data_IF_843128975802
#
_entry.id   IF_843128975802
#
_cell.length_a   1.000
_cell.length_b   1.000
_cell.length_c   1.000
_cell.angle_alpha   90.00
_cell.angle_beta   90.00
_cell.angle_gamma   90.00
#
_symmetry.space_group_name_H-M   'P 1'
#
loop_
_entity.id
_entity.type
_entity.pdbx_description
1 polymer ?
#
# COMPACT_ATOMS: atom_id res chain seq x y z
N UNK A 1 39.76 18.39 -21.75
CA UNK A 1 40.58 18.51 -20.71
C UNK A 1 39.29 20.18 -19.75
N UNK A 2 38.29 20.97 -20.97
CA UNK A 2 37.19 21.88 -20.82
C UNK A 2 36.29 20.60 -20.36
N UNK A 3 35.86 19.72 -20.92
CA UNK A 3 35.06 18.55 -20.95
C UNK A 3 34.73 18.23 -19.60
N UNK A 4 36.07 17.43 -19.21
CA UNK A 4 36.37 16.62 -18.07
C UNK A 4 35.96 17.84 -16.80
N UNK A 5 36.55 18.93 -16.69
CA UNK A 5 36.19 19.89 -15.61
C UNK A 5 34.70 20.53 -15.43
N UNK A 6 33.97 20.50 -16.60
CA UNK A 6 32.34 20.76 -16.91
C UNK A 6 31.66 19.78 -16.20
N UNK A 7 31.91 18.13 -16.59
CA UNK A 7 31.29 17.06 -16.34
C UNK A 7 31.67 16.58 -14.63
N UNK A 8 32.71 17.37 -13.74
CA UNK A 8 32.74 17.74 -12.68
C UNK A 8 32.38 18.80 -11.90
N UNK A 9 32.09 19.83 -12.54
CA UNK A 9 31.15 20.44 -11.89
C UNK A 9 29.61 20.12 -11.80
N UNK A 10 29.42 19.95 -12.99
CA UNK A 10 27.89 18.92 -12.58
C UNK A 10 27.43 17.85 -11.84
N UNK A 11 28.37 17.33 -11.54
CA UNK A 11 28.79 15.87 -10.51
C UNK A 11 28.62 16.51 -9.32
N UNK A 12 28.89 17.68 -9.23
CA UNK A 12 29.39 18.25 -7.48
C UNK A 12 28.02 18.98 -7.40
N UNK A 13 27.51 19.64 -8.24
CA UNK A 13 26.14 19.93 -8.19
C UNK A 13 25.53 19.23 -8.25
N UNK A 14 24.99 18.38 -9.02
CA UNK A 14 24.00 17.19 -8.60
C UNK A 14 24.18 16.55 -6.88
N UNK A 15 25.65 16.36 -6.44
CA UNK A 15 25.69 16.01 -5.47
C UNK A 15 24.99 16.88 -4.27
N UNK A 16 25.40 18.52 -4.68
CA UNK A 16 24.98 19.53 -3.50
C UNK A 16 23.42 19.37 -3.79
N UNK A 17 22.80 19.07 -4.74
CA UNK A 17 21.09 19.45 -4.87
C UNK A 17 20.46 17.79 -4.19
N UNK A 18 21.55 16.84 -4.13
CA UNK A 18 20.86 15.64 -3.53
C UNK A 18 21.14 16.15 -1.98
N UNK A 19 22.06 16.63 -1.44
CA UNK A 19 22.16 16.67 0.00
C UNK A 19 21.11 17.67 0.19
N UNK A 20 21.19 18.45 -0.22
CA UNK A 20 19.43 20.12 -0.04
C UNK A 20 18.46 19.13 0.20
N UNK A 21 18.25 17.97 -0.84
CA UNK A 21 16.79 17.31 -1.00
C UNK A 21 16.83 16.60 0.40
N UNK A 22 17.73 15.54 0.89
CA UNK A 22 17.84 14.80 1.84
C UNK A 22 17.90 15.76 3.51
N UNK A 23 18.14 16.83 3.23
CA UNK A 23 17.95 17.94 4.41
C UNK A 23 17.18 18.53 4.21
N UNK A 24 16.32 19.05 3.47
CA UNK A 24 14.72 19.21 3.70
C UNK A 24 13.90 18.45 4.21
N UNK A 25 13.35 17.35 3.17
CA UNK A 25 12.88 16.54 3.42
C UNK A 25 13.29 15.91 5.03
N UNK A 26 14.36 15.96 5.71
CA UNK A 26 14.56 15.08 7.38
C UNK A 26 13.83 16.40 8.11
N UNK A 27 14.09 17.85 7.90
CA UNK A 27 13.68 19.12 8.58
C UNK A 27 11.80 18.54 8.82
N UNK A 28 11.28 18.06 7.86
CA UNK A 28 9.91 18.00 7.65
C UNK A 28 9.59 16.51 8.63
N UNK A 29 10.32 15.93 8.46
CA UNK A 29 10.24 14.64 9.51
C UNK A 29 10.68 14.91 10.80
N UNK A 30 11.66 15.62 11.15
CA UNK A 30 12.30 16.15 12.61
C UNK A 30 10.91 17.37 13.51
N UNK A 31 10.20 18.33 12.31
CA UNK A 31 9.26 19.03 12.29
C UNK A 31 8.15 18.33 12.89
N UNK A 32 7.94 16.99 12.23
CA UNK A 32 6.62 16.22 12.76
C UNK A 32 6.86 15.16 13.90
N UNK A 33 8.52 15.03 14.31
CA UNK A 33 8.64 14.06 15.59
C UNK A 33 8.98 15.15 16.69
N UNK A 34 9.26 16.33 16.37
CA UNK A 34 9.47 16.77 17.59
C UNK A 34 8.43 18.53 17.93
N UNK A 35 7.49 18.57 16.43
CA UNK A 35 6.37 19.32 16.96
C UNK A 35 6.70 21.14 16.11
N UNK A 36 8.35 21.22 16.51
CA UNK A 36 8.69 22.69 16.79
C UNK A 36 8.63 23.30 15.03
N UNK A 37 8.62 23.89 14.15
CA UNK A 37 8.17 24.31 13.05
C UNK A 37 7.39 23.71 12.13
N UNK A 38 6.66 22.94 12.90
CA UNK A 38 5.62 22.09 12.15
C UNK A 38 4.66 22.72 10.98
N UNK A 39 4.24 23.90 11.65
CA UNK A 39 3.44 24.10 10.52
C UNK A 39 4.14 25.01 9.45
N UNK A 40 4.91 25.71 9.17
CA UNK A 40 5.61 26.19 8.11
C UNK A 40 6.43 24.87 7.18
N UNK A 41 7.15 23.63 7.55
CA UNK A 41 7.06 22.92 7.28
C UNK A 41 6.21 21.85 6.31
N UNK A 42 4.97 22.11 6.81
CA UNK A 42 3.50 21.59 6.28
C UNK A 42 3.47 21.94 5.08
N UNK A 43 3.58 23.56 5.11
CA UNK A 43 3.11 24.30 4.23
C UNK A 43 3.81 24.76 3.03
N UNK A 44 5.10 24.39 3.38
CA UNK A 44 6.30 23.98 2.70
C UNK A 44 5.87 23.01 1.61
N UNK A 45 5.86 21.59 2.52
CA UNK A 45 5.45 20.52 1.71
C UNK A 45 4.47 20.56 0.91
N UNK A 46 3.10 21.26 1.82
CA UNK A 46 2.05 21.74 0.22
C UNK A 46 2.26 22.15 -0.64
N UNK A 47 2.78 23.67 -0.74
CA UNK A 47 3.04 24.17 -1.65
C UNK A 47 4.06 23.69 -2.76
N UNK A 48 5.04 22.52 -2.32
CA UNK A 48 5.73 21.79 -3.23
C UNK A 48 4.72 20.83 -4.03
N UNK A 49 3.72 20.27 -3.12
CA UNK A 49 3.02 18.66 -3.74
C UNK A 49 2.05 19.84 -5.07
N UNK A 50 1.55 21.19 -4.31
CA UNK A 50 0.64 21.85 -5.51
C UNK A 50 1.25 22.54 -6.87
N UNK A 51 2.65 22.68 -6.49
CA UNK A 51 2.98 23.17 -7.62
C UNK A 51 4.07 21.86 -8.34
N UNK A 52 3.94 21.20 -8.09
CA UNK A 52 4.79 19.43 -8.82
C UNK A 52 4.01 18.67 -9.12
N UNK A 53 3.31 18.34 -8.22
CA UNK A 53 2.17 16.95 -7.93
C UNK A 53 1.12 17.32 -8.99
N UNK A 54 0.70 18.37 -8.69
CA UNK A 54 -0.95 18.93 -8.38
C UNK A 54 -1.09 20.05 -10.03
N UNK A 55 0.03 20.64 -10.22
CA UNK A 55 0.21 21.43 -11.89
C UNK A 55 1.40 21.03 -12.69
N UNK A 56 2.63 21.20 -12.17
CA UNK A 56 3.70 21.46 -13.39
C UNK A 56 3.63 19.73 -14.03
N UNK A 57 3.79 18.69 -13.09
CA UNK A 57 3.84 17.51 -13.54
C UNK A 57 2.65 16.40 -13.36
N UNK A 58 1.10 16.95 -13.09
CA UNK A 58 0.31 16.13 -13.13
C UNK A 58 0.08 14.81 -13.83
N UNK A 59 0.71 15.18 -15.68
CA UNK A 59 0.39 14.09 -16.12
C UNK A 59 1.24 12.38 -15.28
N UNK A 60 2.30 12.75 -15.10
CA UNK A 60 2.96 12.04 -14.37
C UNK A 60 2.43 10.97 -13.25
N UNK A 61 1.99 12.10 -12.27
CA UNK A 61 1.38 11.55 -10.89
C UNK A 61 -0.58 11.52 -10.67
N UNK A 62 -1.49 12.28 -12.05
CA UNK A 62 -2.29 11.37 -11.90
C UNK A 62 -2.72 10.47 -12.50
N UNK A 63 -3.29 9.13 -12.08
CA UNK A 63 -3.76 8.00 -13.01
C UNK A 63 -5.30 8.01 -12.70
N UNK A 64 -5.72 7.45 -13.86
CA UNK A 64 -6.85 6.91 -13.70
C UNK A 64 -6.94 5.43 -13.51
N UNK A 65 -8.21 4.66 -12.71
CA UNK A 65 -8.79 3.40 -12.46
C UNK A 65 -9.84 3.15 -13.84
N UNK A 66 -9.36 2.51 -14.33
CA UNK A 66 -10.47 2.12 -15.82
C UNK A 66 -11.49 1.21 -14.83
N UNK A 67 -12.91 1.60 -15.81
CA UNK A 67 -13.99 0.75 -14.91
C UNK A 67 -13.74 -0.92 -15.90
N UNK A 68 -14.12 -1.76 -14.64
CA UNK A 68 -13.89 -3.33 -14.73
C UNK A 68 -12.55 -3.71 -14.35
N UNK A 69 -11.54 -2.91 -13.75
CA UNK A 69 -10.02 -3.16 -13.24
C UNK A 69 -10.67 -3.40 -11.52
N UNK A 70 -9.99 -4.78 -11.53
CA UNK A 70 -10.49 -5.44 -10.10
C UNK A 70 -9.13 -5.46 -9.11
N UNK A 71 -9.52 -5.15 -8.18
CA UNK A 71 -8.55 -5.12 -6.90
C UNK A 71 -9.58 -5.92 -5.60
N UNK A 72 -8.18 -6.45 -5.07
CA UNK A 72 -8.26 -7.33 -3.81
C UNK A 72 -7.75 -6.59 -2.48
N UNK A 73 -8.78 -6.98 -1.49
CA UNK A 73 -8.43 -7.17 0.01
C UNK A 73 -8.48 -7.98 0.40
N UNK A 74 -7.50 -8.46 1.84
CA UNK A 74 -7.32 -9.63 2.63
C UNK A 74 -7.88 -8.88 3.56
N UNK A 75 -8.59 -9.85 5.02
CA UNK A 75 -8.04 -10.18 5.77
C UNK A 75 -8.23 -11.32 7.13
N UNK A 76 -7.64 -11.44 8.02
CA UNK A 76 -7.51 -12.18 8.55
C UNK A 76 -8.87 -12.52 9.18
N UNK A 77 -9.72 -13.81 9.12
CA UNK A 77 -10.84 -14.50 9.83
C UNK A 77 -10.41 -14.79 11.05
N UNK A 78 -11.30 -13.79 11.92
CA UNK A 78 -11.61 -13.96 13.39
C UNK A 78 -12.14 -15.48 13.77
N UNK A 79 -11.00 -16.82 14.82
CA UNK A 79 -12.24 -17.52 14.91
C UNK A 79 -13.69 -17.75 15.00
N UNK A 80 -14.01 -16.34 16.01
CA UNK A 80 -15.14 -16.50 16.40
C UNK A 80 -16.24 -16.18 15.32
N UNK A 81 -15.74 -15.56 14.37
CA UNK A 81 -17.07 -15.36 13.09
C UNK A 81 -16.88 -16.17 12.08
N UNK A 82 -16.49 -17.86 12.76
CA UNK A 82 -16.60 -18.91 11.64
C UNK A 82 -18.23 -19.05 11.67
N UNK A 83 -19.28 -19.29 12.64
CA UNK A 83 -20.05 -19.02 12.96
C UNK A 83 -21.16 -18.10 12.67
N UNK A 84 -20.72 -17.23 12.36
CA UNK A 84 -21.83 -15.66 12.24
C UNK A 84 -22.26 -15.49 10.80
N UNK A 85 -22.95 -16.35 10.26
CA UNK A 85 -23.57 -16.30 9.05
C UNK A 85 -23.64 -14.54 8.31
N UNK A 86 -24.13 -13.79 9.47
CA UNK A 86 -24.51 -12.26 9.14
C UNK A 86 -23.09 -11.68 8.43
N UNK A 87 -21.97 -12.08 8.95
CA UNK A 87 -20.99 -11.52 8.26
C UNK A 87 -20.15 -12.39 7.03
N UNK A 88 -20.87 -13.24 6.68
CA UNK A 88 -21.00 -13.79 4.94
C UNK A 88 -19.96 -15.10 5.09
N UNK A 89 -19.45 -15.14 6.40
CA UNK A 89 -18.32 -16.32 6.30
C UNK A 89 -19.12 -17.68 6.58
N UNK A 90 -18.89 -18.54 5.73
CA UNK A 90 -19.37 -20.20 5.50
C UNK A 90 -19.11 -20.94 4.15
N UNK A 91 -20.02 -21.75 4.34
CA UNK A 91 -19.97 -22.10 3.00
C UNK A 91 -21.11 -22.55 2.09
N UNK A 92 -21.10 -22.37 0.48
CA UNK A 92 -22.19 -22.75 -0.16
C UNK A 92 -22.59 -23.94 -0.29
N UNK A 93 -23.77 -24.04 -1.08
CA UNK A 93 -24.16 -25.63 -1.29
C UNK A 93 -23.25 -26.68 -1.63
N UNK A 94 -22.70 -26.29 -3.13
CA UNK A 94 -21.59 -27.12 -3.65
C UNK A 94 -20.31 -27.06 -3.25
N UNK A 95 -20.12 -26.61 -1.73
CA UNK A 95 -18.97 -26.87 -1.28
C UNK A 95 -18.09 -25.56 -1.18
N UNK A 96 -18.05 -24.50 -1.47
CA UNK A 96 -16.96 -23.45 -1.62
C UNK A 96 -17.25 -22.75 -0.29
N UNK A 97 -16.06 -21.92 0.05
CA UNK A 97 -15.88 -21.14 1.13
C UNK A 97 -15.63 -19.94 1.14
N UNK A 98 -16.95 -19.33 1.30
CA UNK A 98 -17.08 -17.68 1.31
C UNK A 98 -16.35 -17.29 2.62
N UNK A 99 -15.88 -16.07 2.42
CA UNK A 99 -14.89 -15.54 3.51
C UNK A 99 -16.06 -14.06 3.87
N UNK A 100 -15.39 -13.30 4.41
CA UNK A 100 -16.34 -11.74 4.80
C UNK A 100 -16.98 -11.57 3.65
N UNK A 101 -18.26 -11.14 3.89
CA UNK A 101 -18.90 -10.41 3.22
C UNK A 101 -18.86 -8.86 2.38
N UNK A 102 -19.38 -7.98 1.75
CA UNK A 102 -19.49 -7.15 1.46
C UNK A 102 -18.73 -5.78 2.44
N UNK A 103 -19.79 -5.68 3.32
CA UNK A 103 -20.02 -5.26 4.79
C UNK A 103 -18.67 -5.06 5.51
N UNK A 104 -17.96 -6.10 5.61
CA UNK A 104 -16.88 -7.11 6.50
C UNK A 104 -15.84 -7.12 5.46
N UNK A 105 -15.46 -6.74 4.31
CA UNK A 105 -14.68 -6.62 3.66
C UNK A 105 -14.26 -5.33 2.90
N UNK A 106 -15.08 -4.13 3.25
CA UNK A 106 -15.04 -2.93 2.96
C UNK A 106 -14.35 -1.77 4.45
N UNK A 107 -13.95 -0.55 4.00
CA UNK A 107 -13.72 0.28 4.63
C UNK A 107 -14.77 0.22 6.08
N UNK A 108 -13.81 0.34 7.24
CA UNK A 108 -14.47 0.29 8.48
C UNK A 108 -15.52 1.25 8.35
N UNK A 109 -16.44 1.81 9.13
CA UNK A 109 -17.67 2.38 9.39
C UNK A 109 -16.86 3.05 9.98
N UNK A 110 -17.08 4.81 9.90
CA UNK A 110 -16.76 6.58 10.29
C UNK A 110 -17.05 6.45 11.56
N UNK A 111 -15.75 6.85 12.65
CA UNK A 111 -15.09 6.70 13.66
C UNK A 111 -14.88 5.09 14.27
N UNK A 112 -14.63 4.13 14.01
CA UNK A 112 -14.39 2.81 14.22
C UNK A 112 -13.12 2.27 13.49
N UNK A 113 -12.48 2.51 12.70
CA UNK A 113 -11.41 2.53 12.15
C UNK A 113 -10.18 2.40 12.87
N UNK A 114 -9.01 1.83 12.70
CA UNK A 114 -7.42 2.33 13.50
C UNK A 114 -7.20 3.25 12.28
N UNK A 115 -6.19 3.95 12.99
CA UNK A 115 -5.08 4.66 12.16
C UNK A 115 -3.91 3.60 11.17
N UNK A 116 -3.88 4.49 9.84
CA UNK A 116 -3.03 3.98 8.68
C UNK A 116 -2.56 4.86 8.51
N UNK A 117 -1.89 4.16 7.04
CA UNK A 117 -0.83 5.01 6.05
C UNK A 117 -1.11 6.24 5.82
N UNK A 118 -2.26 5.99 5.34
CA UNK A 118 -3.03 7.56 4.61
C UNK A 118 -4.23 8.00 5.71
N UNK A 119 -4.38 7.64 7.04
CA UNK A 119 -5.61 8.20 7.69
C UNK A 119 -5.58 8.13 9.07
N UNK A 120 -6.13 8.84 9.77
CA UNK A 120 -5.94 8.71 11.43
C UNK A 120 -7.11 8.06 11.94
N UNK A 121 -6.85 7.13 13.00
CA UNK A 121 -8.39 6.81 13.65
C UNK A 121 -9.03 7.09 13.39
N UNK A 122 -10.35 6.91 13.49
CA UNK A 122 -11.62 6.89 13.09
C UNK A 122 -11.98 7.33 11.56
N UNK A 123 -11.21 7.66 10.84
CA UNK A 123 -11.69 8.19 8.95
C UNK A 123 -11.32 6.18 8.62
N UNK A 124 -12.48 6.61 7.71
CA UNK A 124 -12.93 5.74 6.67
C UNK A 124 -12.27 5.06 5.38
N UNK A 125 -11.59 4.92 5.03
CA UNK A 125 -11.08 4.52 3.76
C UNK A 125 -10.88 3.03 3.35
N UNK A 126 -11.19 2.80 1.82
CA UNK A 126 -10.89 1.44 1.91
C UNK A 126 -9.50 1.43 1.41
N UNK A 127 -8.63 0.22 1.93
CA UNK A 127 -7.27 -0.08 1.27
C UNK A 127 -7.75 -1.61 0.58
N UNK A 128 -7.06 -1.45 -0.58
CA UNK A 128 -7.09 -2.38 -1.38
C UNK A 128 -5.82 -2.50 -2.20
N UNK A 129 -5.18 -4.21 -2.74
CA UNK A 129 -4.04 -3.98 -3.38
C UNK A 129 -4.57 -4.74 -5.02
N UNK A 130 -3.46 -4.28 -5.59
CA UNK A 130 -3.54 -4.71 -7.46
C UNK A 130 -3.42 -6.48 -7.33
N UNK A 131 -2.86 -7.48 -6.80
CA UNK A 131 -3.31 -8.51 -6.84
C UNK A 131 -3.29 -9.42 -5.69
N UNK A 132 -4.40 -10.59 -5.77
CA UNK A 132 -4.46 -11.18 -4.70
C UNK A 132 -3.22 -11.40 -3.71
N UNK A 133 -1.60 -11.52 -3.98
CA UNK A 133 -1.19 -11.75 -3.46
C UNK A 133 -0.04 -10.99 -2.42
N UNK A 134 -0.10 -9.11 -2.92
CA UNK A 134 -0.21 -8.42 -2.25
C UNK A 134 -1.27 -8.20 -0.94
N UNK A 135 -2.30 -8.58 -1.53
CA UNK A 135 -3.56 -8.06 -0.67
C UNK A 135 -3.24 -9.34 0.83
N UNK A 136 -2.99 -10.45 0.19
CA UNK A 136 -2.33 -11.74 1.17
C UNK A 136 -1.25 -10.64 2.39
N UNK A 137 -0.17 -10.29 1.77
CA UNK A 137 0.88 -10.35 2.63
C UNK A 137 1.11 -8.59 3.27
N UNK A 138 0.37 -8.21 2.78
CA UNK A 138 -0.56 -6.71 3.66
C UNK A 138 -1.01 -6.77 5.30
N UNK A 139 -1.68 -8.33 5.44
CA UNK A 139 -2.50 -8.15 6.61
C UNK A 139 -1.35 -9.04 7.48
N UNK A 140 -0.06 -9.46 7.25
CA UNK A 140 1.11 -10.02 7.73
C UNK A 140 0.49 -11.01 8.76
N UNK A 141 -0.35 -12.09 8.00
CA UNK A 141 -1.19 -13.42 9.00
C UNK A 141 -0.19 -14.57 9.21
N UNK A 142 -0.51 -14.92 10.53
CA UNK A 142 0.60 -16.31 10.73
C UNK A 142 -0.04 -17.73 10.24
N UNK A 143 0.65 -18.78 10.29
CA UNK A 143 0.57 -20.06 9.61
C UNK A 143 -0.37 -20.64 10.24
N UNK A 144 -1.24 -20.88 9.65
CA UNK A 144 -2.78 -21.43 9.63
C UNK A 144 -3.74 -20.38 10.39
N UNK A 145 -3.41 -19.54 9.69
CA UNK A 145 -4.81 -18.16 9.57
C UNK A 145 -5.50 -18.68 8.54
N UNK A 146 -6.74 -18.35 8.44
CA UNK A 146 -7.70 -18.18 7.44
C UNK A 146 -7.83 -17.13 7.73
N UNK A 147 -7.78 -16.77 5.73
CA UNK A 147 -7.88 -15.51 5.04
C UNK A 147 -8.93 -15.63 4.57
N UNK A 148 -9.89 -14.16 4.90
CA UNK A 148 -10.83 -13.61 3.47
C UNK A 148 -10.48 -13.28 2.84
N UNK A 149 -10.05 -13.46 1.23
CA UNK A 149 -9.59 -12.65 0.29
C UNK A 149 -11.14 -11.98 -0.59
N UNK A 150 -11.06 -10.89 -0.67
CA UNK A 150 -12.38 -10.06 -1.02
C UNK A 150 -11.76 -9.57 -2.25
N UNK A 151 -12.91 -9.69 -3.35
CA UNK A 151 -12.23 -9.55 -4.51
C UNK A 151 -13.23 -7.65 -4.85
N UNK A 152 -12.79 -6.10 -5.73
CA UNK A 152 -13.72 -5.78 -5.56
C UNK A 152 -12.92 -5.08 -7.33
N UNK A 153 -14.51 -4.77 -7.69
CA UNK A 153 -14.29 -4.20 -9.36
C UNK A 153 -14.68 -2.57 -9.45
N UNK A 154 -14.11 -1.48 -10.34
CA UNK A 154 -14.11 -0.26 -10.07
C UNK A 154 -15.37 -0.53 -10.74
N UNK A 155 -16.29 0.41 -10.70
CA UNK A 155 -17.73 0.76 -11.54
C UNK A 155 -17.76 2.31 -12.53
N UNK A 156 -16.63 3.05 -12.05
CA UNK A 156 -16.95 4.79 -12.49
C UNK A 156 -14.97 4.77 -12.44
N UNK A 157 -14.46 5.62 -13.33
CA UNK A 157 -13.14 6.27 -13.37
C UNK A 157 -12.99 6.76 -11.89
N UNK A 158 -11.97 6.30 -11.10
CA UNK A 158 -11.48 7.06 -10.37
C UNK A 158 -10.04 7.46 -9.91
N UNK A 159 -9.94 8.72 -10.23
CA UNK A 159 -8.59 9.43 -10.46
C UNK A 159 -7.91 9.80 -9.12
N UNK A 160 -6.58 8.80 -8.93
CA UNK A 160 -5.45 8.97 -8.02
C UNK A 160 -4.42 9.42 -8.54
N UNK A 161 -3.56 10.10 -6.72
CA UNK A 161 -2.24 9.90 -7.06
C UNK A 161 -1.32 8.97 -7.29
N UNK A 162 -0.59 8.78 -8.28
CA UNK A 162 0.55 7.35 -8.21
C UNK A 162 1.91 7.83 -7.69
N UNK A 163 2.04 7.33 -6.44
CA UNK A 163 3.65 7.18 -5.91
C UNK A 163 3.85 6.05 -6.27
N UNK A 164 3.53 4.79 -6.72
CA UNK A 164 4.10 3.66 -6.76
C UNK A 164 5.23 3.93 -8.44
N UNK A 165 5.13 4.31 -9.47
CA UNK A 165 5.77 4.79 -10.67
C UNK A 165 6.70 5.95 -10.38
N UNK A 166 7.88 5.21 -10.77
CA UNK A 166 9.28 6.80 -11.23
C UNK A 166 8.93 7.66 -11.63
N UNK A 167 9.41 9.05 -11.03
CA UNK A 167 9.04 9.32 -11.70
C UNK A 167 10.40 10.94 -12.06
N UNK A 168 10.05 11.59 -13.07
CA UNK A 168 11.07 12.49 -13.78
C UNK A 168 10.78 13.59 -13.47
N UNK A 169 11.51 14.57 -13.49
CA UNK A 169 11.59 16.13 -12.89
C UNK A 169 12.37 16.57 -14.02
N UNK A 170 11.82 18.49 -13.83
CA UNK A 170 12.68 19.22 -15.18
C UNK A 170 13.91 19.57 -14.10
N UNK A 171 14.79 20.30 -14.65
CA UNK A 171 16.06 20.48 -14.15
C UNK A 171 15.59 21.98 -13.83
N UNK A 172 14.99 23.06 -14.17
CA UNK A 172 14.59 23.98 -13.70
C UNK A 172 13.89 23.88 -12.22
N UNK A 173 13.34 23.20 -11.95
CA UNK A 173 12.77 22.66 -11.06
C UNK A 173 13.47 22.65 -9.81
N UNK A 174 14.49 21.82 -10.26
CA UNK A 174 15.32 21.65 -9.37
C UNK A 174 16.60 22.84 -8.70
N UNK A 175 16.75 23.52 -9.86
CA UNK A 175 17.21 25.03 -8.89
C UNK A 175 16.40 25.92 -8.92
N UNK A 176 15.31 25.79 -9.41
CA UNK A 176 14.02 26.50 -8.64
C UNK A 176 13.94 26.57 -7.25
N UNK A 177 13.80 25.28 -6.84
CA UNK A 177 13.77 24.78 -5.24
C UNK A 177 15.29 24.40 -4.55
N UNK A 178 16.85 25.14 -5.09
CA UNK A 178 17.80 24.48 -4.79
C UNK A 178 18.18 23.44 -3.91
N UNK A 179 17.17 21.91 -4.97
CA UNK A 179 17.45 20.80 -4.59
C UNK A 179 17.02 19.85 -5.30
N UNK A 180 17.52 18.69 -5.76
CA UNK A 180 17.11 17.51 -6.53
C UNK A 180 15.80 16.76 -6.01
N UNK A 181 14.32 17.49 -6.87
CA UNK A 181 13.15 16.71 -7.18
C UNK A 181 12.99 15.55 -7.18
N UNK A 182 14.18 14.82 -7.42
CA UNK A 182 14.20 13.36 -8.07
C UNK A 182 14.48 12.56 -6.56
N UNK A 183 15.24 13.12 -5.92
CA UNK A 183 16.00 12.37 -4.39
C UNK A 183 14.79 13.03 -3.48
N UNK A 184 14.24 14.03 -3.61
CA UNK A 184 12.61 14.56 -3.11
C UNK A 184 12.01 13.92 -2.58
N UNK A 185 11.04 13.75 -3.97
CA UNK A 185 10.15 12.73 -4.58
C UNK A 185 10.52 11.26 -3.93
N UNK A 186 11.97 11.06 -4.20
CA UNK A 186 12.30 9.32 -4.00
C UNK A 186 11.69 9.19 -2.19
N UNK A 187 12.28 10.13 -1.30
CA UNK A 187 12.47 10.34 -0.01
C UNK A 187 10.82 10.25 0.44
N UNK A 188 9.59 10.73 -0.54
CA UNK A 188 8.41 11.35 0.11
C UNK A 188 7.93 9.99 -0.18
N UNK A 189 7.70 9.55 -0.94
CA UNK A 189 7.20 8.19 -1.71
C UNK A 189 7.87 6.91 -1.35
N UNK A 190 8.94 6.60 -0.91
CA UNK A 190 9.22 5.90 0.18
C UNK A 190 8.75 5.47 1.89
N UNK A 191 8.36 7.18 2.28
CA UNK A 191 7.17 6.94 3.16
C UNK A 191 6.04 6.32 3.48
N UNK A 192 5.30 6.28 1.75
CA UNK A 192 4.25 5.77 1.66
C UNK A 192 4.28 3.94 1.31
N UNK A 193 5.78 3.65 1.43
CA UNK A 193 5.92 2.10 1.43
C UNK A 193 6.32 1.39 2.37
N UNK A 194 7.49 1.60 2.87
CA UNK A 194 7.90 1.73 3.63
C UNK A 194 7.44 1.12 5.22
N UNK A 195 7.91 -0.18 6.24
CA UNK A 195 7.25 -0.89 6.59
C UNK A 195 7.39 0.05 8.08
N UNK A 196 6.19 0.45 8.90
CA UNK A 196 6.59 1.57 10.20
C UNK A 196 7.45 0.89 10.95
N UNK A 197 8.19 1.92 11.44
CA UNK A 197 8.92 1.54 12.81
C UNK A 197 8.76 2.65 13.70
N UNK A 198 8.27 2.73 15.13
CA UNK A 198 8.00 3.95 16.57
C UNK A 198 6.19 4.51 15.90
N UNK A 199 6.51 5.49 17.04
CA UNK A 199 4.64 5.93 17.10
C UNK A 199 4.35 7.03 16.62
N UNK A 200 5.22 7.83 15.45
CA UNK A 200 4.56 8.86 14.72
C UNK A 200 4.44 8.42 13.03
N UNK A 201 4.63 6.84 13.14
CA UNK A 201 5.40 6.84 11.48
C UNK A 201 4.76 6.91 10.26
N UNK A 202 3.33 7.20 10.64
CA UNK A 202 2.09 7.62 9.78
C UNK A 202 1.82 9.02 9.55
N UNK A 203 2.15 9.97 10.71
CA UNK A 203 2.27 11.55 10.43
C UNK A 203 2.38 12.14 9.37
N UNK A 204 3.11 11.85 8.82
CA UNK A 204 3.58 12.07 7.35
C UNK A 204 3.22 12.43 6.70
N UNK A 205 2.79 10.93 5.96
CA UNK A 205 1.66 10.11 4.89
C UNK A 205 0.62 10.69 4.97
N UNK A 206 0.15 10.06 6.25
CA UNK A 206 -1.63 11.04 6.46
C UNK A 206 -1.62 12.78 6.35
N UNK A 207 -0.79 13.54 6.53
CA UNK A 207 -0.60 14.89 6.82
C UNK A 207 -0.76 14.82 4.82
N UNK A 208 0.20 14.35 4.47
CA UNK A 208 0.18 14.29 2.57
C UNK A 208 -1.36 13.95 2.21
N UNK A 209 -1.57 12.80 2.75
CA UNK A 209 -2.80 12.34 2.08
C UNK A 209 -3.94 12.72 2.47
N UNK A 210 -4.30 13.69 3.68
CA UNK A 210 -5.36 14.94 3.53
C UNK A 210 -5.17 16.15 3.10
N UNK A 211 -4.03 16.32 2.72
CA UNK A 211 -4.41 17.39 1.75
C UNK A 211 -4.22 17.33 0.22
N UNK A 212 -4.13 15.90 -0.04
CA UNK A 212 -4.36 15.70 -1.33
C UNK A 212 -5.75 15.52 -1.49
N UNK A 213 -6.42 14.79 -0.77
CA UNK A 213 -7.96 14.15 -0.83
C UNK A 213 -9.02 15.24 -0.70
N UNK A 214 -7.96 16.70 0.03
CA UNK A 214 -8.92 18.03 -0.17
C UNK A 214 -9.24 18.31 -1.52
N UNK A 215 -8.19 17.72 -2.41
CA UNK A 215 -8.53 18.34 -3.81
C UNK A 215 -9.50 17.78 -4.69
N UNK A 216 -9.97 16.56 -4.32
CA UNK A 216 -11.17 15.73 -4.50
C UNK A 216 -10.41 14.59 -5.27
N UNK A 217 -9.20 14.56 -5.63
CA UNK A 217 -9.29 13.19 -5.97
C UNK A 217 -9.13 11.65 -4.93
N UNK A 218 -9.87 10.69 -5.76
CA UNK A 218 -10.30 9.43 -5.21
C UNK A 218 -9.37 8.73 -4.63
N UNK A 219 -8.54 9.11 -4.29
CA UNK A 219 -7.34 7.69 -4.02
C UNK A 219 -5.68 7.92 -3.98
N UNK A 220 -5.05 7.45 -3.67
CA UNK A 220 -3.35 7.19 -3.66
C UNK A 220 -3.09 6.01 -4.22
N UNK A 221 -2.17 5.77 -5.04
CA UNK A 221 -1.65 3.99 -5.21
C UNK A 221 -0.18 4.74 -4.52
N UNK A 222 0.19 3.16 -4.13
CA UNK A 222 1.86 3.59 -3.49
C UNK A 222 2.32 1.92 -3.65
N UNK A 223 3.86 1.56 -3.77
CA UNK A 223 4.35 0.66 -3.63
C UNK A 223 4.11 -0.25 -2.78
N UNK A 224 3.89 -1.70 -2.91
CA UNK A 224 4.35 -2.38 -2.04
C UNK A 224 5.71 -2.74 -1.65
N UNK A 225 5.92 -2.54 -0.47
CA UNK A 225 6.97 -3.18 0.11
C UNK A 225 7.55 -4.77 0.08
N UNK A 226 5.86 -6.08 0.48
CA UNK A 226 6.22 -7.09 1.13
C UNK A 226 5.76 -7.79 -0.39
N UNK A 227 5.46 -7.27 -1.51
CA UNK A 227 4.93 -7.94 -2.88
C UNK A 227 6.30 -7.62 -4.17
N UNK A 228 7.08 -7.79 -4.41
CA UNK A 228 8.00 -7.17 -5.89
C UNK A 228 6.71 -7.49 -7.32
N UNK A 229 6.76 -5.60 -7.23
CA UNK A 229 5.65 -5.69 -8.49
C UNK A 229 4.03 -5.53 -8.10
N UNK A 230 4.23 -5.70 -6.98
CA UNK A 230 2.38 -5.16 -6.51
C UNK A 230 2.41 -3.65 -5.61
N UNK A 231 1.28 -3.07 -6.13
CA UNK A 231 0.74 -2.09 -5.76
C UNK A 231 -0.62 -1.85 -4.74
N UNK A 232 -0.27 -1.00 -3.67
CA UNK A 232 -1.65 -0.74 -2.43
C UNK A 232 -2.02 0.28 -2.78
N UNK A 233 -3.02 0.27 -2.90
CA UNK A 233 -4.30 1.45 -3.12
C UNK A 233 -5.02 2.10 -2.00
N UNK A 234 -5.11 3.02 -1.24
CA UNK A 234 -6.29 4.24 -0.28
C UNK A 234 -7.16 4.18 -1.49
N UNK A 235 -8.44 4.28 -1.12
CA UNK A 235 -9.38 4.96 -2.09
C UNK A 235 -10.25 5.64 -0.36
N UNK A 236 -10.43 6.88 -0.94
CA UNK A 236 -11.37 7.58 -0.18
C UNK A 236 -12.45 8.10 -0.54
N UNK A 237 -12.82 8.18 -2.12
CA UNK A 237 -14.25 7.75 -2.10
C UNK A 237 -14.79 6.48 -3.00
N UNK A 238 -14.60 5.45 -1.95
CA UNK A 238 -15.15 4.55 -2.36
C UNK A 238 -16.81 4.07 -1.82
N UNK A 239 -17.41 4.34 -2.09
CA UNK A 239 -19.24 4.35 -2.25
C UNK A 239 -19.15 2.82 -3.15
N UNK A 240 -19.99 2.31 -2.67
CA UNK A 240 -20.74 0.70 -3.49
C UNK A 240 -20.79 1.10 -5.09
N UNK A 241 -21.11 2.07 -5.61
CA UNK A 241 -21.58 2.69 -6.86
C UNK A 241 -20.43 3.04 -7.10
N UNK A 242 -19.33 2.97 -6.77
CA UNK A 242 -18.05 3.48 -7.55
C UNK A 242 -17.20 2.42 -7.59
N UNK A 243 -17.04 1.41 -6.74
CA UNK A 243 -16.02 0.11 -6.36
C UNK A 243 -16.99 -0.95 -5.85
N UNK A 244 -17.50 -1.86 -6.51
CA UNK A 244 -18.25 -3.12 -6.07
C UNK A 244 -17.64 -4.28 -5.51
N UNK A 245 -17.98 -4.82 -4.73
CA UNK A 245 -17.41 -5.57 -3.89
C UNK A 245 -17.88 -7.06 -5.01
N UNK A 246 -17.63 -7.97 -5.18
CA UNK A 246 -17.94 -9.08 -6.09
C UNK A 246 -18.31 -10.08 -5.31
N UNK A 247 -17.16 -10.57 -4.21
CA UNK A 247 -17.09 -12.12 -4.19
C UNK A 247 -16.04 -12.12 -3.23
N UNK A 248 -15.98 -13.05 -2.32
CA UNK A 248 -14.80 -13.45 -1.34
C UNK A 248 -14.27 -15.11 -1.40
N UNK A 249 -12.87 -15.04 -1.10
CA UNK A 249 -12.98 -16.47 -0.66
C UNK A 249 -12.18 -16.90 0.27
N UNK A 250 -11.63 -18.10 1.00
CA UNK A 250 -11.12 -18.40 1.75
C UNK A 250 -10.07 -18.86 1.59
N UNK A 251 -8.98 -18.39 2.44
CA UNK A 251 -7.27 -19.24 1.80
C UNK A 251 -6.78 -19.28 3.41
N UNK A 252 -5.51 -20.09 3.23
CA UNK A 252 -4.94 -20.57 4.38
C UNK A 252 -3.57 -20.04 4.33
N UNK A 253 -3.57 -19.43 5.36
CA UNK A 253 -1.75 -19.07 5.46
C UNK A 253 -0.90 -20.21 6.01
N UNK A 254 -0.60 -21.33 4.58
CA UNK A 254 0.19 -22.36 4.89
C UNK A 254 1.21 -22.66 5.40
N UNK A 255 1.78 -21.59 4.47
CA UNK A 255 3.81 -21.69 4.54
C UNK A 255 4.15 -19.88 3.86
N UNK A 256 5.55 -20.02 3.99
CA UNK A 256 5.88 -18.60 3.56
C UNK A 256 7.59 -19.18 3.38
N UNK A 257 8.22 -18.69 2.22
CA UNK A 257 9.46 -19.32 2.28
C UNK A 257 10.49 -17.83 2.35
N UNK A 258 11.00 -18.17 3.02
CA UNK A 258 12.25 -16.99 3.97
C UNK A 258 13.29 -17.07 2.54
N UNK A 259 14.02 -15.48 1.94
CA UNK A 259 15.53 -15.67 1.61
C UNK A 259 16.28 -14.67 2.50
N UNK A 260 17.32 -15.39 2.60
CA UNK A 260 18.57 -14.52 3.28
C UNK A 260 20.05 -14.18 2.50
N UNK A 261 20.95 -13.61 2.37
CA UNK A 261 21.63 -13.16 2.03
C UNK A 261 23.01 -13.38 2.73
N UNK A 262 24.11 -14.51 2.28
CA UNK A 262 25.55 -14.58 2.99
C UNK A 262 26.42 -13.60 2.44
N UNK A 263 26.82 -12.38 2.99
CA UNK A 263 27.43 -11.51 2.15
C UNK A 263 28.97 -11.75 1.95
N UNK A 264 29.50 -12.98 3.12
CA UNK A 264 30.94 -13.72 3.12
C UNK A 264 31.01 -14.21 1.73
N UNK A 265 30.27 -15.11 1.69
CA UNK A 265 30.39 -16.19 0.90
C UNK A 265 29.43 -16.28 -0.61
N UNK A 266 28.70 -14.64 -0.57
CA UNK A 266 27.84 -14.27 -1.72
C UNK A 266 27.35 -14.98 -2.11
N UNK A 267 25.95 -16.00 -1.18
CA UNK A 267 25.24 -17.37 -1.23
C UNK A 267 24.36 -16.96 -1.10
N UNK A 268 22.86 -17.31 -1.47
CA UNK A 268 21.23 -17.61 -0.68
C UNK A 268 21.15 -18.54 0.26
N UNK A 269 20.50 -18.31 1.46
CA UNK A 269 20.06 -19.31 2.51
C UNK A 269 18.65 -19.25 2.18
N UNK A 270 17.41 -20.32 2.50
CA UNK A 270 16.34 -19.96 1.83
C UNK A 270 16.20 -21.18 2.83
N UNK A 271 14.62 -20.60 3.74
CA UNK A 271 14.14 -21.67 4.12
C UNK A 271 13.42 -22.83 3.63
N UNK A 272 12.84 -22.50 2.34
CA UNK A 272 12.95 -23.99 1.58
C UNK A 272 13.58 -23.54 0.18
N UNK A 273 14.86 -23.99 0.06
CA UNK A 273 15.34 -24.05 -1.08
C UNK A 273 14.92 -24.82 -2.41
N UNK A 274 13.96 -25.93 -1.95
CA UNK A 274 13.32 -26.67 -3.00
C UNK A 274 12.01 -26.25 -3.27
N UNK A 275 11.11 -25.41 -2.42
CA UNK A 275 10.10 -25.11 -2.99
C UNK A 275 9.09 -26.36 -2.51
N UNK A 276 9.59 -27.49 -2.06
CA UNK A 276 8.42 -28.34 -2.39
C UNK A 276 7.37 -28.16 -1.12
N UNK A 277 7.33 -27.95 -0.38
CA UNK A 277 6.43 -27.50 0.69
C UNK A 277 5.61 -25.57 0.32
N UNK A 278 5.52 -25.44 -0.94
CA UNK A 278 4.81 -24.49 -1.53
C UNK A 278 3.90 -24.82 -2.29
N UNK A 279 4.16 -25.74 -2.73
CA UNK A 279 3.33 -26.19 -3.96
C UNK A 279 1.64 -26.68 -3.28
N UNK A 280 0.86 -26.74 -3.96
CA UNK A 280 -0.78 -27.06 -3.40
C UNK A 280 -0.34 -28.49 -3.22
N UNK A 281 -0.68 -29.31 -2.00
CA UNK A 281 -0.87 -30.86 -1.83
C UNK A 281 -2.34 -30.95 -1.97
N UNK A 282 -3.18 -31.65 -2.72
CA UNK A 282 -4.07 -31.77 -2.95
C UNK A 282 -4.42 -32.61 -1.36
N UNK A 283 -4.20 -33.78 -1.01
CA UNK A 283 -4.06 -34.60 0.34
C UNK A 283 -4.26 -33.87 1.64
N UNK A 284 -2.78 -32.74 1.71
CA UNK A 284 -3.01 -32.27 2.67
C UNK A 284 -4.08 -31.19 2.56
N UNK A 285 -4.64 -30.30 1.50
CA UNK A 285 -5.83 -29.59 1.68
C UNK A 285 -7.24 -30.45 1.68
N UNK A 286 -7.37 -31.33 1.24
CA UNK A 286 -8.72 -32.31 1.39
C UNK A 286 -8.49 -32.63 3.05
N UNK A 287 -7.42 -32.78 3.70
CA UNK A 287 -7.63 -33.21 5.17
C UNK A 287 -8.16 -31.40 5.60
N UNK A 288 -7.22 -30.88 5.73
CA UNK A 288 -8.16 -29.20 6.34
C UNK A 288 -9.25 -28.96 5.83
N UNK A 289 -9.93 -29.20 4.49
CA UNK A 289 -11.03 -28.63 4.19
C UNK A 289 -11.90 -29.75 4.69
N UNK A 290 -12.10 -31.24 4.87
CA UNK A 290 -12.63 -31.79 6.27
C UNK A 290 -12.96 -30.81 7.64
N UNK A 291 -11.81 -30.33 7.93
CA UNK A 291 -12.16 -29.56 9.06
C UNK A 291 -12.83 -28.70 9.14
N UNK A 292 -12.78 -27.54 7.80
CA UNK A 292 -13.56 -26.27 7.94
C UNK A 292 -15.31 -26.86 7.02
N UNK A 293 -15.34 -27.98 6.57
CA UNK A 293 -16.80 -28.30 6.54
C UNK A 293 -17.58 -28.46 7.18
N UNK A 294 -16.74 -28.69 8.18
CA UNK A 294 -17.69 -29.71 10.05
C UNK A 294 -17.58 -27.64 10.58
N UNK A 295 -16.88 -26.69 10.79
CA UNK A 295 -16.81 -25.63 11.44
C UNK A 295 -17.79 -24.65 10.54
N UNK A 296 -17.70 -24.47 9.17
CA UNK A 296 -18.10 -23.52 8.18
C UNK A 296 -19.82 -23.84 8.01
N UNK A 297 -20.71 -22.83 9.01
CA UNK A 297 -22.29 -23.16 8.41
C UNK A 297 -22.42 -23.11 7.01
N UNK A 298 -23.63 -23.54 6.26
CA UNK A 298 -23.80 -23.44 5.13
C UNK A 298 -24.81 -21.84 4.80
N UNK A 299 -24.29 -21.34 4.28
CA UNK A 299 -25.01 -19.87 3.78
C UNK A 299 -26.03 -20.26 2.48
N UNK A 300 -27.41 -19.35 2.97
CA UNK A 300 -28.42 -20.21 2.14
C UNK A 300 -28.64 -19.40 0.71
#
# INVERSE_FOLDING_TARGET
MDDNLQDFKESMNAWGWSVNARNNFNKFIDAIETEQGLIEQIQRIQSIIDDIVLNKEISQFKKCLEVGTEYYRARIINPEDDDDLKKGIGKTQDNKFMGYDDINSREPILGIGSEGRNNIAGASYLYIASNPETACMEIKSQFGDLISLAKFKVLKPLYIIDFESEKTFQRKDTEFYGMSMGVFFSQLMLRFTQPVRGENAYRATQIIADHLRKTGIDGIKYKSFLTPGGANYTIFNCHPSAIEFCESKVLLHKQANHSFWDFNNETEIMSNKDGKMLIYDKTIADEHKKHLLQRFKRIK
#
